data_IF_997711076505
#
_entry.id   IF_997711076505
#
_cell.length_a   1.000
_cell.length_b   1.000
_cell.length_c   1.000
_cell.angle_alpha   90.00
_cell.angle_beta   90.00
_cell.angle_gamma   90.00
#
_symmetry.space_group_name_H-M   'P 1'
#
loop_
_entity.id
_entity.type
_entity.pdbx_description
1 polymer ?
#
# COMPACT_ATOMS: atom_id res chain seq x y z
N UNK A 1 -3.08 -10.40 -5.17
CA UNK A 1 -1.93 -11.35 -4.75
C UNK A 1 -2.52 -12.78 -3.59
N UNK A 2 -3.18 -13.63 -4.42
CA UNK A 2 -4.13 -14.59 -3.55
C UNK A 2 -3.75 -15.26 -2.39
N UNK A 3 -2.20 -15.45 -2.36
CA UNK A 3 -1.70 -16.50 -1.29
C UNK A 3 -0.77 -15.39 0.06
N UNK A 4 -0.94 -13.93 -0.26
CA UNK A 4 0.03 -13.56 0.62
C UNK A 4 -1.29 -13.19 2.07
N UNK A 5 -0.54 -13.34 2.65
CA UNK A 5 -1.70 -13.56 3.87
C UNK A 5 -1.71 -11.14 4.29
N UNK A 6 -2.73 -11.00 4.98
CA UNK A 6 -3.19 -9.49 4.86
C UNK A 6 -2.26 -8.37 5.76
N UNK A 7 -1.88 -9.63 7.08
CA UNK A 7 -0.99 -9.14 7.42
C UNK A 7 0.78 -8.18 6.42
N UNK A 8 0.80 -9.19 5.71
CA UNK A 8 2.14 -9.87 5.07
C UNK A 8 1.91 -8.41 3.89
N UNK A 9 -0.01 -7.95 3.33
CA UNK A 9 0.14 -7.81 2.16
C UNK A 9 0.05 -6.15 2.99
N UNK A 10 -0.12 -5.35 3.58
CA UNK A 10 0.01 -4.20 4.59
C UNK A 10 1.44 -3.67 4.69
N UNK A 11 2.13 -4.81 5.51
CA UNK A 11 3.85 -4.44 5.43
C UNK A 11 4.48 -4.26 4.21
N UNK A 12 4.26 -5.50 3.58
CA UNK A 12 4.25 -5.18 2.19
C UNK A 12 4.10 -3.94 1.27
N UNK A 13 3.23 -3.33 1.75
CA UNK A 13 2.45 -2.21 1.03
C UNK A 13 3.31 -0.50 1.76
N UNK A 14 3.22 -1.03 2.99
CA UNK A 14 3.98 0.29 3.93
C UNK A 14 5.40 -0.15 3.33
N UNK A 15 6.37 -0.80 3.20
CA UNK A 15 7.89 -0.98 3.27
C UNK A 15 7.82 -0.11 1.58
N UNK A 16 7.24 -1.13 0.62
CA UNK A 16 7.15 -0.13 -0.70
C UNK A 16 6.89 1.38 -0.97
N UNK A 17 6.14 1.84 0.02
CA UNK A 17 6.08 3.05 -0.08
C UNK A 17 7.39 3.94 0.18
N UNK A 18 7.99 3.36 1.68
CA UNK A 18 9.12 3.84 2.61
C UNK A 18 10.25 3.60 1.50
N UNK A 19 10.67 2.36 0.55
CA UNK A 19 11.70 2.51 -0.24
C UNK A 19 11.75 2.98 -1.71
N UNK A 20 10.00 3.61 -1.77
CA UNK A 20 10.00 4.49 -3.21
C UNK A 20 10.24 3.19 -4.41
N UNK A 21 9.47 2.18 -4.15
CA UNK A 21 9.42 0.77 -5.37
C UNK A 21 8.65 1.60 -6.46
N UNK A 22 8.90 0.89 -7.29
CA UNK A 22 8.04 0.92 -8.31
C UNK A 22 5.98 1.68 -8.08
N UNK A 23 6.13 2.58 -8.90
CA UNK A 23 4.61 3.13 -8.76
C UNK A 23 3.41 2.01 -9.06
N UNK A 24 3.62 1.25 -10.34
CA UNK A 24 2.64 0.07 -10.38
C UNK A 24 2.68 -0.78 -9.81
N UNK A 25 3.56 -1.36 -9.11
CA UNK A 25 4.01 -2.81 -8.15
C UNK A 25 3.46 -1.84 -6.60
N UNK A 26 3.10 -0.55 -6.56
CA UNK A 26 2.63 -0.15 -5.22
C UNK A 26 0.94 -0.04 -5.38
N UNK A 27 0.87 0.41 -6.89
CA UNK A 27 -0.79 0.15 -7.78
C UNK A 27 -1.05 -0.69 -7.33
N UNK A 28 -0.71 -2.21 -7.70
CA UNK A 28 -1.25 -3.59 -7.67
C UNK A 28 -1.25 -4.19 -6.58
N UNK A 29 -0.68 -3.45 -5.19
CA UNK A 29 -0.78 -3.97 -3.48
C UNK A 29 -1.82 -3.25 -2.95
N UNK A 30 -2.24 -1.58 -3.45
CA UNK A 30 -3.22 -1.13 -3.42
C UNK A 30 -4.78 -1.65 -3.57
N UNK A 31 -4.37 -2.09 -5.24
CA UNK A 31 -5.54 -2.74 -5.54
C UNK A 31 -6.04 -3.77 -4.74
N UNK A 32 -5.48 -4.88 -4.48
CA UNK A 32 -5.40 -6.06 -3.49
C UNK A 32 -5.92 -5.50 -2.37
N UNK A 33 -5.52 -4.65 -1.47
CA UNK A 33 -5.92 -4.02 -0.44
C UNK A 33 -7.17 -3.70 -0.10
N UNK A 34 -7.91 -3.02 -1.65
CA UNK A 34 -8.93 -2.56 -1.69
C UNK A 34 -10.15 -3.27 -1.89
N UNK A 35 -9.47 -4.29 -2.76
CA UNK A 35 -10.18 -5.26 -3.08
C UNK A 35 -10.77 -6.24 -2.13
N UNK A 36 -9.78 -6.08 -1.09
CA UNK A 36 -9.96 -7.14 0.46
C UNK A 36 -11.07 -6.11 1.51
N UNK A 37 -10.95 -4.84 1.26
CA UNK A 37 -11.38 -4.08 2.27
C UNK A 37 -10.32 -3.95 3.10
N UNK A 38 -9.08 -4.30 3.34
CA UNK A 38 -8.10 -3.56 4.53
C UNK A 38 -7.90 -2.21 4.77
N UNK A 39 -7.99 -1.97 5.64
CA UNK A 39 -7.43 -0.22 6.35
C UNK A 39 -5.95 -0.23 5.51
N UNK A 40 -6.00 1.19 4.79
CA UNK A 40 -4.74 1.19 4.45
C UNK A 40 -3.67 1.80 5.66
N UNK A 41 -2.41 1.49 5.88
CA UNK A 41 -1.49 2.28 6.51
C UNK A 41 -1.72 3.94 6.73
N UNK A 42 -1.61 3.96 7.77
CA UNK A 42 -1.48 5.45 8.46
C UNK A 42 -0.41 6.27 7.23
N UNK A 43 0.55 5.73 6.77
CA UNK A 43 1.73 6.30 6.15
C UNK A 43 1.45 6.56 4.74
N UNK A 44 0.32 5.75 4.35
CA UNK A 44 -0.66 6.33 3.02
C UNK A 44 -1.11 7.72 3.01
N UNK A 45 -1.65 7.93 3.82
CA UNK A 45 -2.52 9.03 4.58
C UNK A 45 -1.38 10.59 4.84
N UNK A 46 -0.33 10.15 4.93
CA UNK A 46 0.68 11.43 5.05
C UNK A 46 1.55 11.22 4.22
N UNK A 47 1.41 10.76 2.52
CA UNK A 47 1.74 10.55 1.64
C UNK A 47 0.53 11.51 0.85
N UNK A 48 -0.31 11.40 1.05
CA UNK A 48 -1.11 11.83 0.16
C UNK A 48 -1.05 13.07 0.49
N UNK A 49 -1.18 13.92 2.09
CA UNK A 49 -1.37 14.80 2.18
C UNK A 49 0.25 15.80 1.81
N UNK A 50 1.06 15.84 1.93
CA UNK A 50 1.79 16.09 0.96
C UNK A 50 2.01 16.28 -0.53
N UNK A 51 1.45 15.32 -1.49
CA UNK A 51 1.07 15.23 -2.84
C UNK A 51 -0.12 16.42 -3.21
N UNK A 52 -1.00 17.06 -2.18
CA UNK A 52 -1.67 17.78 -2.20
C UNK A 52 -1.63 19.32 -2.06
N UNK A 53 -0.35 19.31 -1.69
CA UNK A 53 -0.32 20.84 -1.20
C UNK A 53 0.75 21.64 -2.08
#
# INVERSE_FOLDING_TARGET
>A
MNQLKDDHLLDCYEKSLEWKLDDDFIQILREEIEKRQLELPERHRRLETVAAS
#
